data_IF_013263691510
#
_entry.id   IF_013263691510
#
_cell.length_a   1.000
_cell.length_b   1.000
_cell.length_c   1.000
_cell.angle_alpha   90.00
_cell.angle_beta   90.00
_cell.angle_gamma   90.00
#
_symmetry.space_group_name_H-M   'P 1'
#
loop_
_entity.id
_entity.type
_entity.pdbx_description
1 polymer ?
#
# COMPACT_ATOMS: atom_id res chain seq x y z
N UNK A 1 18.21 -9.26 18.46
CA UNK A 1 18.30 -9.13 16.97
C UNK A 1 18.10 -10.00 16.23
N UNK A 2 17.98 -9.56 14.65
CA UNK A 2 17.40 -10.29 13.66
C UNK A 2 18.32 -10.40 12.67
N UNK A 3 17.96 -11.24 11.36
CA UNK A 3 18.90 -11.15 10.32
C UNK A 3 17.94 -11.50 9.43
N UNK A 4 18.10 -10.75 7.90
CA UNK A 4 17.18 -11.14 6.76
C UNK A 4 18.31 -11.56 5.71
N UNK A 5 18.47 -12.71 5.09
CA UNK A 5 19.36 -12.58 4.26
C UNK A 5 18.27 -12.87 2.46
N UNK A 6 19.03 -11.71 1.98
CA UNK A 6 17.93 -11.80 0.36
C UNK A 6 18.74 -12.49 -0.77
N UNK A 7 17.87 -13.65 -0.59
CA UNK A 7 18.59 -15.37 -1.76
C UNK A 7 18.80 -14.71 -3.07
N UNK A 8 18.19 -13.43 -3.66
CA UNK A 8 18.43 -12.49 -4.84
C UNK A 8 18.78 -11.00 -4.71
N UNK A 9 20.09 -10.88 -5.29
CA UNK A 9 20.14 -9.64 -5.77
C UNK A 9 20.48 -9.23 -7.18
N UNK A 10 19.60 -7.80 -8.04
CA UNK A 10 19.49 -7.76 -8.75
C UNK A 10 21.11 -7.17 -9.48
N UNK A 11 21.71 -7.55 -10.52
CA UNK A 11 22.89 -7.43 -10.91
C UNK A 11 23.81 -7.74 -10.29
N UNK A 12 23.72 -9.05 -9.38
CA UNK A 12 24.78 -9.45 -8.64
C UNK A 12 26.11 -10.01 -9.62
N UNK A 13 27.17 -9.15 -8.98
CA UNK A 13 28.63 -9.87 -10.05
C UNK A 13 29.21 -10.49 -9.68
N UNK A 14 29.31 -10.97 -7.94
CA UNK A 14 29.88 -11.73 -7.20
C UNK A 14 29.13 -13.00 -6.81
N UNK A 15 29.92 -14.33 -7.50
CA UNK A 15 29.07 -15.33 -7.30
C UNK A 15 29.31 -16.39 -5.64
N UNK A 16 30.40 -15.41 -5.26
CA UNK A 16 30.34 -15.75 -3.57
C UNK A 16 29.38 -14.91 -2.50
N UNK A 17 29.34 -13.37 -2.88
CA UNK A 17 28.04 -12.64 -2.36
C UNK A 17 27.04 -13.10 -2.78
N UNK A 18 26.26 -14.04 -2.58
CA UNK A 18 25.24 -14.11 -3.03
C UNK A 18 23.78 -14.00 -2.07
N UNK A 19 24.19 -13.42 -1.56
CA UNK A 19 23.14 -12.84 0.00
C UNK A 19 23.60 -11.71 0.44
N UNK A 20 22.69 -10.33 0.23
CA UNK A 20 22.92 -9.48 1.14
C UNK A 20 22.10 -9.77 2.14
N UNK A 21 22.52 -10.03 3.90
CA UNK A 21 22.07 -9.91 5.19
C UNK A 21 21.87 -8.39 5.70
N UNK A 22 20.93 -8.14 6.04
CA UNK A 22 20.27 -7.11 6.92
C UNK A 22 19.98 -7.47 8.24
N UNK A 23 20.72 -7.08 8.78
CA UNK A 23 20.73 -7.25 10.15
C UNK A 23 19.83 -5.99 10.95
N UNK A 24 18.51 -6.10 11.76
CA UNK A 24 17.79 -5.39 12.17
C UNK A 24 17.36 -5.41 13.38
N UNK A 25 16.36 -4.96 14.09
CA UNK A 25 16.34 -4.29 15.66
C UNK A 25 14.79 -3.91 15.80
N UNK A 26 13.94 -5.01 16.66
CA UNK A 26 12.85 -4.67 16.94
C UNK A 26 12.65 -2.89 17.51
N UNK A 27 11.93 -2.25 16.97
CA UNK A 27 11.21 -0.77 17.17
C UNK A 27 9.99 -0.69 17.97
N UNK A 28 10.24 0.00 19.46
CA UNK A 28 8.82 -0.17 20.15
C UNK A 28 7.85 0.55 19.67
N UNK A 29 8.23 1.46 18.04
CA UNK A 29 7.12 1.93 17.69
C UNK A 29 6.78 1.22 16.36
N UNK A 30 5.53 0.77 16.62
CA UNK A 30 5.29 -0.40 15.65
C UNK A 30 5.33 -0.19 14.24
N UNK A 31 5.14 1.40 13.95
CA UNK A 31 5.62 2.14 12.51
C UNK A 31 7.18 1.52 11.68
N UNK A 32 7.87 1.19 12.70
CA UNK A 32 9.19 0.74 12.77
C UNK A 32 9.59 -0.72 12.93
N UNK A 33 8.28 -1.32 13.54
CA UNK A 33 8.76 -3.06 13.71
C UNK A 33 9.05 -3.30 12.77
N UNK A 34 9.93 -3.44 12.06
CA UNK A 34 9.58 -4.18 10.37
C UNK A 34 9.59 -5.68 11.03
N UNK A 35 10.80 -6.24 12.02
CA UNK A 35 10.58 -7.74 12.49
C UNK A 35 9.33 -8.01 12.71
N UNK A 36 8.02 -7.15 13.55
CA UNK A 36 6.80 -7.88 13.52
C UNK A 36 5.97 -8.14 12.43
N UNK A 37 6.64 -7.41 11.44
CA UNK A 37 5.47 -7.39 10.21
C UNK A 37 6.16 -8.59 9.75
N UNK A 38 7.47 -9.40 9.46
CA UNK A 38 7.88 -10.68 8.99
C UNK A 38 7.40 -11.26 10.40
N UNK A 39 7.62 -11.51 11.54
CA UNK A 39 7.19 -12.66 12.13
C UNK A 39 5.61 -12.75 11.77
N UNK A 40 4.60 -11.77 12.12
CA UNK A 40 3.32 -11.76 11.74
C UNK A 40 3.13 -12.34 10.20
N UNK A 41 4.24 -12.66 9.29
CA UNK A 41 3.74 -13.04 8.03
C UNK A 41 3.79 -14.50 8.47
N UNK A 42 5.07 -14.30 9.34
CA UNK A 42 5.45 -16.08 9.23
C UNK A 42 4.38 -17.20 9.85
N UNK A 43 4.03 -16.16 11.15
CA UNK A 43 2.77 -16.89 11.94
C UNK A 43 2.00 -17.12 11.10
N UNK A 44 1.40 -16.18 10.20
CA UNK A 44 0.00 -16.24 9.39
C UNK A 44 0.09 -17.78 8.57
N UNK A 45 1.41 -17.85 8.07
CA UNK A 45 1.38 -19.17 7.20
C UNK A 45 2.01 -20.35 7.52
N UNK A 46 1.62 -20.25 9.32
CA UNK A 46 2.34 -21.69 9.65
C UNK A 46 3.64 -21.69 9.77
N UNK A 47 4.85 -21.20 9.22
CA UNK A 47 6.16 -21.40 8.55
C UNK A 47 7.19 -21.89 10.23
N UNK A 48 6.99 -21.75 11.44
CA UNK A 48 8.11 -21.88 12.76
C UNK A 48 7.80 -23.07 13.04
N UNK A 49 8.53 -23.66 13.21
CA UNK A 49 8.84 -25.12 14.25
C UNK A 49 8.32 -24.96 15.77
N UNK A 50 7.87 -25.34 15.87
CA UNK A 50 7.56 -25.28 17.90
C UNK A 50 6.90 -24.24 18.33
N UNK A 51 6.20 -23.46 17.00
CA UNK A 51 5.68 -22.05 17.75
C UNK A 51 4.35 -22.08 17.01
N UNK A 52 2.96 -21.93 17.13
CA UNK A 52 1.90 -22.22 16.36
C UNK A 52 1.05 -20.90 16.75
N UNK A 53 0.96 -20.18 18.01
CA UNK A 53 0.90 -18.36 18.37
C UNK A 53 1.84 -17.63 18.67
N UNK A 54 1.97 -16.39 19.02
CA UNK A 54 2.50 -15.85 19.70
C UNK A 54 2.69 -15.87 21.13
N UNK A 55 1.78 -16.78 21.97
CA UNK A 55 1.20 -16.81 23.58
C UNK A 55 2.64 -18.25 23.33
N UNK A 56 3.06 -19.34 22.48
CA UNK A 56 4.48 -20.03 22.28
C UNK A 56 5.76 -19.33 22.31
N UNK A 57 5.58 -18.57 21.41
CA UNK A 57 7.07 -17.85 21.74
C UNK A 57 7.02 -16.54 22.50
N UNK A 58 6.03 -16.19 23.20
CA UNK A 58 6.25 -15.39 24.23
C UNK A 58 6.57 -16.05 25.89
N UNK A 59 6.70 -17.35 25.83
CA UNK A 59 6.98 -18.09 26.90
C UNK A 59 8.83 -18.20 26.56
N UNK A 60 9.36 -18.61 25.31
CA UNK A 60 10.65 -18.86 25.25
C UNK A 60 11.60 -17.79 26.01
N UNK A 61 12.38 -19.03 26.88
CA UNK A 61 13.87 -18.29 27.76
C UNK A 61 14.88 -18.36 26.73
N UNK A 62 15.37 -17.38 26.61
CA UNK A 62 17.10 -17.72 26.18
C UNK A 62 17.89 -18.40 27.20
N UNK A 63 18.60 -19.90 26.37
CA UNK A 63 19.15 -20.05 27.70
C UNK A 63 20.29 -19.16 28.24
N UNK A 64 20.90 -19.07 29.62
CA UNK A 64 22.07 -18.31 29.92
C UNK A 64 23.21 -18.47 29.39
N UNK A 65 23.77 -19.66 28.91
CA UNK A 65 24.52 -19.89 27.58
C UNK A 65 24.62 -18.99 26.41
N UNK A 66 23.49 -18.35 26.00
CA UNK A 66 23.38 -17.92 24.68
C UNK A 66 23.13 -16.71 24.59
N UNK A 67 22.92 -15.78 23.28
CA UNK A 67 22.51 -13.98 22.79
C UNK A 67 21.25 -14.86 22.72
N UNK A 68 20.85 -15.84 21.87
CA UNK A 68 20.00 -15.69 20.88
C UNK A 68 19.40 -17.58 21.05
N UNK A 69 18.08 -17.27 20.23
CA UNK A 69 17.59 -18.50 19.81
C UNK A 69 16.92 -18.57 18.39
N UNK A 70 17.65 -19.66 17.50
CA UNK A 70 17.57 -18.99 15.75
C UNK A 70 16.32 -19.79 15.46
N UNK A 71 15.11 -19.20 14.93
CA UNK A 71 13.91 -19.23 15.00
C UNK A 71 13.77 -20.41 13.46
N UNK A 72 13.59 -21.44 13.62
CA UNK A 72 13.54 -22.46 12.67
C UNK A 72 12.33 -22.35 11.88
N UNK A 73 12.39 -21.92 10.32
CA UNK A 73 11.33 -22.12 9.32
C UNK A 73 11.48 -23.98 9.46
N UNK A 74 10.12 -24.15 9.00
CA UNK A 74 9.32 -25.54 8.28
C UNK A 74 10.25 -25.65 6.73
N UNK A 75 10.30 -26.45 6.79
CA UNK A 75 11.36 -27.08 5.11
C UNK A 75 10.05 -26.89 3.89
N UNK A 76 8.99 -26.98 4.23
CA UNK A 76 7.29 -26.91 3.37
C UNK A 76 7.45 -25.21 2.93
N UNK A 77 8.26 -24.52 3.34
CA UNK A 77 7.52 -22.88 3.53
C UNK A 77 8.96 -22.24 3.34
N UNK A 78 10.04 -22.69 3.23
CA UNK A 78 11.30 -22.23 2.52
C UNK A 78 11.15 -21.39 0.92
N UNK A 79 11.07 -21.95 0.74
CA UNK A 79 11.04 -20.88 -0.93
C UNK A 79 9.33 -20.48 -0.87
N UNK A 80 8.61 -20.23 -0.36
CA UNK A 80 7.27 -19.23 -0.02
C UNK A 80 8.06 -17.82 -0.26
N UNK A 81 7.43 -17.22 -1.14
CA UNK A 81 8.11 -15.83 -1.38
C UNK A 81 6.93 -14.78 -0.53
N UNK A 82 7.86 -14.33 0.59
CA UNK A 82 7.22 -12.75 1.72
C UNK A 82 6.06 -12.16 1.01
N UNK A 83 6.50 -11.87 -0.68
CA UNK A 83 5.39 -10.72 -1.22
C UNK A 83 4.94 -11.57 -2.76
N UNK A 84 3.72 -12.31 -1.74
CA UNK A 84 2.82 -12.81 -3.05
C UNK A 84 1.87 -12.22 -3.38
N UNK A 85 1.83 -13.22 -4.96
CA UNK A 85 0.86 -12.94 -5.89
C UNK A 85 -0.80 -12.73 -5.44
N UNK A 86 -1.44 -11.54 -5.83
CA UNK A 86 -2.86 -11.37 -4.79
C UNK A 86 -4.07 -11.54 -6.54
N UNK A 87 -4.97 -12.25 -6.59
CA UNK A 87 -5.70 -12.49 -7.47
C UNK A 87 -7.20 -11.90 -6.84
N UNK A 88 -7.98 -11.42 -7.93
CA UNK A 88 -9.64 -11.47 -7.50
C UNK A 88 -10.28 -13.07 -7.35
N UNK A 89 -9.58 -14.28 -7.99
CA UNK A 89 -10.29 -15.22 -8.11
C UNK A 89 -9.93 -16.07 -6.85
N UNK A 90 -8.44 -16.10 -6.32
CA UNK A 90 -7.78 -17.52 -6.01
C UNK A 90 -7.30 -16.65 -4.75
N UNK A 91 -7.49 -15.37 -3.90
CA UNK A 91 -6.89 -14.45 -3.16
C UNK A 91 -5.38 -14.68 -3.13
N UNK A 92 -4.92 -14.41 -2.05
CA UNK A 92 -2.90 -14.75 -2.28
C UNK A 92 -2.84 -16.49 -2.35
N UNK A 93 -1.98 -16.15 -3.24
CA UNK A 93 -1.54 -17.20 -4.03
C UNK A 93 0.13 -17.66 -3.49
N UNK A 94 0.53 -18.79 -3.82
CA UNK A 94 2.66 -19.03 -3.81
C UNK A 94 3.29 -18.27 -4.58
N UNK A 95 2.64 -17.78 -5.92
CA UNK A 95 3.37 -16.59 -7.07
C UNK A 95 3.85 -16.18 -6.18
N UNK A 96 5.68 -15.93 -6.42
CA UNK A 96 5.42 -14.53 -6.58
C UNK A 96 5.10 -13.12 -7.06
N UNK A 97 4.96 -12.07 -6.37
CA UNK A 97 4.30 -11.05 -6.95
C UNK A 97 5.25 -10.54 -7.62
N UNK A 98 4.23 -9.99 -9.17
CA UNK A 98 5.22 -9.06 -10.31
C UNK A 98 5.04 -7.99 -9.89
N UNK A 99 6.86 -7.17 -10.62
CA UNK A 99 7.24 -6.04 -10.09
C UNK A 99 6.19 -5.24 -10.22
N UNK A 100 4.94 -5.34 -11.62
CA UNK A 100 4.45 -4.48 -12.01
C UNK A 100 2.76 -4.01 -10.93
N UNK A 101 2.83 -5.55 -10.51
CA UNK A 101 1.66 -5.45 -9.15
C UNK A 101 2.29 -4.88 -8.38
N UNK A 102 3.62 -5.02 -7.56
CA UNK A 102 3.84 -4.24 -6.17
C UNK A 102 3.63 -2.85 -6.65
N UNK A 103 4.54 -2.43 -7.84
CA UNK A 103 4.28 -1.01 -8.25
C UNK A 103 2.98 -0.28 -8.25
N UNK A 104 1.97 -1.56 -8.74
CA UNK A 104 0.46 -0.08 -8.96
C UNK A 104 -0.16 -0.31 -7.13
N UNK A 105 0.10 -1.30 -6.21
CA UNK A 105 -0.04 -1.18 -4.98
C UNK A 105 0.22 0.08 -4.09
N UNK A 106 1.82 -0.12 -4.28
CA UNK A 106 2.25 1.00 -3.85
C UNK A 106 2.10 2.05 -4.21
N UNK A 107 1.64 2.39 -5.49
CA UNK A 107 1.52 3.85 -6.24
C UNK A 107 -0.22 4.00 -6.03
N UNK A 108 -1.32 2.97 -5.56
CA UNK A 108 -2.50 3.26 -4.95
C UNK A 108 -2.15 4.03 -3.44
N UNK A 109 -1.58 3.41 -2.68
CA UNK A 109 -0.91 3.82 -1.66
C UNK A 109 -1.04 4.92 -1.24
N UNK A 110 0.25 5.63 -2.02
CA UNK A 110 0.88 7.08 -2.34
C UNK A 110 -0.30 8.07 -2.81
N UNK A 111 -0.76 7.64 -3.91
CA UNK A 111 -2.07 8.39 -4.42
C UNK A 111 -2.79 8.75 -3.63
N UNK A 112 -3.89 7.70 -2.42
CA UNK A 112 -4.51 7.87 -1.19
C UNK A 112 -3.82 9.14 -0.28
N UNK A 113 -2.98 8.86 -0.38
CA UNK A 113 -1.88 9.27 1.00
C UNK A 113 -1.72 11.13 0.55
N UNK A 114 -1.76 11.13 -0.52
CA UNK A 114 -1.82 12.49 -0.94
C UNK A 114 -0.83 12.67 -1.97
N UNK A 115 0.13 11.99 -2.72
CA UNK A 115 0.94 11.93 -3.27
C UNK A 115 0.82 12.30 -4.94
N UNK A 116 1.05 13.50 -5.17
CA UNK A 116 1.14 13.55 -7.05
C UNK A 116 2.45 13.07 -7.28
N UNK A 117 2.13 12.94 -8.78
CA UNK A 117 3.53 12.18 -9.39
C UNK A 117 3.26 10.49 -9.25
N UNK A 118 3.99 10.29 -10.19
CA UNK A 118 4.83 8.83 -9.99
C UNK A 118 5.69 8.18 -9.32
N UNK A 119 5.06 9.09 -7.76
CA UNK A 119 6.82 8.61 -6.88
C UNK A 119 7.08 7.38 -6.66
N UNK A 120 8.34 6.95 -7.71
CA UNK A 120 9.36 5.63 -7.42
C UNK A 120 9.55 5.78 -6.22
N UNK A 121 10.11 4.03 -6.08
CA UNK A 121 11.05 3.18 -4.71
C UNK A 121 11.59 4.25 -5.31
N UNK A 122 12.62 4.61 -6.20
CA UNK A 122 13.75 5.15 -6.09
C UNK A 122 13.87 6.75 -5.65
N UNK A 123 12.92 7.53 -5.89
CA UNK A 123 12.49 8.60 -4.97
C UNK A 123 12.43 8.26 -3.75
N UNK A 124 11.67 6.99 -2.99
CA UNK A 124 12.06 7.13 -1.32
C UNK A 124 12.73 6.35 -1.28
N UNK A 125 14.41 5.77 -2.22
CA UNK A 125 15.13 5.21 -1.47
C UNK A 125 16.79 6.50 -1.34
N UNK A 126 15.97 7.48 -2.59
CA UNK A 126 16.98 8.68 -2.46
C UNK A 126 16.35 9.52 -1.07
N UNK A 127 15.58 9.74 -1.03
CA UNK A 127 15.18 9.94 0.53
C UNK A 127 15.49 9.13 1.69
N UNK A 128 15.65 7.88 2.09
CA UNK A 128 16.06 7.24 2.88
C UNK A 128 17.75 7.60 2.68
N UNK A 129 18.24 7.22 2.00
CA UNK A 129 19.71 7.80 1.42
C UNK A 129 20.12 8.88 1.81
N UNK A 130 19.19 10.18 1.54
CA UNK A 130 19.78 11.36 2.24
C UNK A 130 19.57 11.20 4.02
N UNK A 131 18.54 10.44 4.57
CA UNK A 131 18.65 10.03 6.73
C UNK A 131 20.14 10.10 6.84
N UNK A 132 20.54 9.12 6.08
CA UNK A 132 22.20 8.62 5.61
C UNK A 132 23.21 9.31 5.51
N UNK A 133 23.32 10.02 4.43
CA UNK A 133 24.32 10.97 3.80
C UNK A 133 24.28 12.29 4.50
N UNK A 134 23.09 12.92 4.78
CA UNK A 134 22.84 13.77 5.84
C UNK A 134 23.94 14.08 7.25
N UNK A 135 24.47 12.84 7.36
CA UNK A 135 25.25 12.95 8.77
C UNK A 135 27.05 12.52 8.18
N UNK A 136 26.53 12.98 7.28
CA UNK A 136 28.21 12.61 6.09
C UNK A 136 28.81 14.15 5.10
N UNK A 137 27.94 13.56 4.30
CA UNK A 137 28.87 14.56 3.00
C UNK A 137 27.61 15.34 1.77
N UNK A 138 26.58 14.93 1.32
CA UNK A 138 26.47 14.96 0.45
C UNK A 138 25.37 16.73 -0.08
N UNK A 139 25.46 17.11 0.74
CA UNK A 139 24.26 18.86 0.94
C UNK A 139 24.77 19.86 1.20
N UNK A 140 25.95 20.10 0.66
CA UNK A 140 26.59 21.79 1.06
C UNK A 140 26.07 22.86 0.08
N UNK A 141 25.49 23.60 1.14
CA UNK A 141 24.80 25.23 0.78
C UNK A 141 25.64 25.74 0.38
N UNK A 142 26.40 25.89 -1.04
CA UNK A 142 27.53 26.03 -1.03
C UNK A 142 27.37 27.51 -0.85
N UNK A 143 26.49 28.11 -0.95
CA UNK A 143 26.57 30.20 -0.82
C UNK A 143 26.72 29.86 0.46
N UNK A 144 25.95 29.45 1.52
CA UNK A 144 26.49 29.73 2.94
C UNK A 144 28.00 29.14 3.61
N UNK A 145 28.23 28.18 2.90
CA UNK A 145 29.29 27.97 3.17
C UNK A 145 30.88 28.55 2.39
N UNK A 146 30.48 29.72 1.13
CA UNK A 146 31.11 30.67 0.65
C UNK A 146 31.30 31.85 1.23
N UNK A 147 30.19 31.98 1.96
CA UNK A 147 29.87 33.41 2.55
C UNK A 147 30.44 33.38 4.47
N UNK A 148 30.27 32.60 4.60
CA UNK A 148 30.26 31.76 6.66
C UNK A 148 29.23 31.80 7.09
N UNK A 149 28.03 32.25 6.24
CA UNK A 149 27.21 31.71 7.09
C UNK A 149 26.57 30.33 7.22
N UNK A 150 25.55 30.59 8.16
CA UNK A 150 25.00 29.22 8.77
C UNK A 150 24.12 28.79 7.63
N UNK A 151 24.20 27.50 7.48
CA UNK A 151 23.77 26.39 6.47
C UNK A 151 22.47 26.53 6.03
N UNK A 152 21.20 26.96 5.34
CA UNK A 152 19.81 26.80 4.86
C UNK A 152 19.94 25.65 4.01
N UNK A 153 19.50 24.31 4.80
CA UNK A 153 19.11 23.04 4.35
C UNK A 153 17.49 22.85 3.60
N UNK A 154 17.03 24.13 3.82
CA UNK A 154 15.53 23.96 3.18
C UNK A 154 15.44 24.31 1.87
N UNK A 155 16.23 24.72 1.29
CA UNK A 155 16.51 24.19 -0.17
C UNK A 155 16.46 23.24 -0.91
N UNK A 156 17.64 22.43 -0.12
CA UNK A 156 18.01 20.98 -0.01
C UNK A 156 16.72 19.93 -0.18
N UNK A 157 16.36 20.33 1.41
CA UNK A 157 14.85 19.69 1.32
C UNK A 157 13.96 19.41 0.70
N UNK A 158 13.79 20.81 -0.04
CA UNK A 158 12.47 21.17 -1.25
C UNK A 158 13.12 20.57 -2.54
N UNK A 159 13.53 20.60 -3.15
CA UNK A 159 14.53 20.32 -4.10
C UNK A 159 14.54 18.61 -4.25
N UNK A 160 14.97 17.83 -3.08
CA UNK A 160 15.38 16.84 -2.88
C UNK A 160 14.03 15.99 -2.06
N UNK A 161 13.62 16.55 -1.46
CA UNK A 161 12.58 16.11 -0.42
C UNK A 161 11.04 15.15 -1.05
N UNK A 162 10.50 14.38 -0.30
CA UNK A 162 9.37 13.44 -0.94
C UNK A 162 7.53 15.17 -0.72
N UNK A 163 8.07 15.37 0.14
CA UNK A 163 6.67 16.62 0.43
C UNK A 163 6.89 17.65 -0.67
N UNK A 164 7.43 18.18 -1.84
CA UNK A 164 7.16 18.60 -2.19
C UNK A 164 5.96 17.47 -3.62
N UNK A 165 5.94 16.73 -3.29
CA UNK A 165 4.85 15.62 -4.29
C UNK A 165 3.83 15.60 -3.68
N UNK A 166 3.72 15.78 -2.46
CA UNK A 166 2.51 15.60 -1.59
C UNK A 166 1.54 16.92 -1.04
N UNK A 167 0.22 16.59 -2.07
CA UNK A 167 -0.63 17.54 -2.33
C UNK A 167 -2.05 17.55 -1.54
N UNK A 168 -2.25 17.80 -0.35
CA UNK A 168 -3.02 17.08 0.74
C UNK A 168 -4.83 17.50 -0.18
N UNK A 169 -5.71 16.85 0.10
CA UNK A 169 -6.83 16.88 -0.79
C UNK A 169 -7.13 16.70 -2.31
N UNK A 170 -5.59 16.57 -3.11
CA UNK A 170 -4.99 16.16 -4.65
C UNK A 170 -6.78 15.50 -5.31
N UNK A 171 -7.30 15.75 -6.40
CA UNK A 171 -8.25 14.75 -6.66
C UNK A 171 -7.73 13.67 -7.01
N UNK A 172 -8.74 12.43 -6.57
CA UNK A 172 -7.87 11.16 -7.32
C UNK A 172 -9.22 10.83 -8.66
N UNK A 173 -10.36 11.31 -8.36
CA UNK A 173 -10.85 11.09 -9.58
C UNK A 173 -11.63 12.16 -10.29
N UNK A 174 -11.98 12.54 -11.30
CA UNK A 174 -12.48 13.45 -12.01
C UNK A 174 -13.98 13.98 -11.69
N UNK A 175 -14.14 15.34 -11.51
CA UNK A 175 -15.61 15.88 -11.55
C UNK A 175 -16.20 15.12 -12.46
N UNK A 176 -17.72 14.94 -11.98
CA UNK A 176 -18.95 14.37 -12.99
C UNK A 176 -18.86 15.19 -14.51
N UNK A 177 -18.53 16.08 -14.42
CA UNK A 177 -19.17 17.23 -15.62
C UNK A 177 -17.71 17.04 -16.95
N UNK A 178 -16.28 16.79 -16.45
CA UNK A 178 -15.25 16.53 -17.05
C UNK A 178 -15.65 14.91 -16.67
N UNK A 179 -15.83 14.00 -16.81
CA UNK A 179 -15.90 12.80 -16.80
C UNK A 179 -17.24 12.64 -18.12
N UNK A 180 -18.39 13.38 -18.26
CA UNK A 180 -19.05 13.40 -19.31
C UNK A 180 -18.61 13.98 -20.60
N UNK A 181 -17.67 15.06 -20.29
CA UNK A 181 -17.03 15.80 -21.66
C UNK A 181 -15.95 14.64 -21.96
N UNK A 182 -14.81 14.02 -21.54
CA UNK A 182 -14.31 12.54 -21.72
C UNK A 182 -14.90 11.56 -22.41
N UNK A 183 -16.42 11.60 -22.21
CA UNK A 183 -17.35 10.76 -22.55
C UNK A 183 -17.81 10.63 -24.12
N UNK A 184 -17.80 12.48 -24.09
CA UNK A 184 -17.83 12.54 -25.74
C UNK A 184 -17.31 12.20 -26.64
N UNK A 185 -15.93 12.28 -26.90
CA UNK A 185 -14.53 12.03 -27.00
C UNK A 185 -15.11 11.01 -28.57
N UNK A 186 -15.12 11.34 -29.89
CA UNK A 186 -15.16 10.80 -30.89
C UNK A 186 -14.49 9.35 -31.54
N UNK A 187 -13.51 9.16 -30.56
CA UNK A 187 -12.97 7.94 -31.23
C UNK A 187 -13.47 6.53 -29.85
N UNK A 188 -13.89 7.24 -28.64
CA UNK A 188 -14.69 6.39 -27.70
C UNK A 188 -15.91 6.61 -28.41
N UNK A 189 -16.55 7.51 -28.87
CA UNK A 189 -17.95 7.16 -29.28
C UNK A 189 -18.38 5.91 -30.83
N UNK A 190 -17.40 6.12 -31.30
CA UNK A 190 -17.21 5.29 -32.33
C UNK A 190 -16.51 3.85 -31.97
N UNK A 191 -15.48 3.86 -31.30
CA UNK A 191 -15.40 2.49 -30.03
C UNK A 191 -16.86 1.93 -29.65
N UNK A 192 -17.27 2.75 -28.47
CA UNK A 192 -18.74 2.12 -27.95
C UNK A 192 -19.47 1.99 -28.77
N UNK A 193 -20.00 2.02 -30.68
CA UNK A 193 -20.50 1.86 -31.33
C UNK A 193 -20.11 -0.01 -32.05
N UNK A 194 -18.72 0.12 -32.11
CA UNK A 194 -18.50 -0.89 -32.76
C UNK A 194 -18.82 -2.24 -31.62
N UNK A 195 -18.15 -1.81 -30.67
CA UNK A 195 -18.26 -3.25 -29.72
C UNK A 195 -19.69 -3.18 -29.41
N UNK A 196 -20.93 -2.38 -29.53
CA UNK A 196 -22.29 -2.47 -29.16
C UNK A 196 -22.52 -3.72 -30.74
N UNK A 197 -22.27 -3.22 -32.04
CA UNK A 197 -22.56 -4.12 -33.32
C UNK A 197 -22.10 -5.30 -33.19
N UNK A 198 -20.73 -5.35 -32.64
CA UNK A 198 -20.34 -6.68 -32.91
C UNK A 198 -20.86 -8.04 -31.30
N UNK A 199 -21.34 -7.55 -30.30
CA UNK A 199 -22.48 -7.41 -29.67
C UNK A 199 -23.24 -7.89 -30.49
N UNK A 200 -24.06 -7.10 -31.36
CA UNK A 200 -25.26 -8.02 -31.55
C UNK A 200 -24.73 -8.97 -33.19
N UNK A 201 -23.69 -8.70 -33.56
CA UNK A 201 -23.52 -9.84 -34.89
C UNK A 201 -22.64 -11.07 -33.75
N UNK A 202 -22.32 -11.50 -33.43
CA UNK A 202 -22.13 -12.86 -32.42
C UNK A 202 -20.22 -13.01 -32.60
N UNK A 203 -19.98 -12.20 -33.18
CA UNK A 203 -18.05 -12.07 -33.18
C UNK A 203 -17.59 -11.92 -32.33
N UNK A 204 -17.37 -13.20 -31.72
CA UNK A 204 -16.35 -13.40 -30.50
C UNK A 204 -14.78 -13.16 -30.27
N UNK A 205 -14.33 -12.75 -31.60
CA UNK A 205 -12.71 -12.41 -31.46
C UNK A 205 -12.96 -10.80 -31.52
N UNK A 206 -13.50 -10.85 -32.83
CA UNK A 206 -14.05 -9.47 -33.36
C UNK A 206 -14.05 -8.19 -31.92
N UNK A 207 -14.92 -8.77 -31.21
CA UNK A 207 -15.46 -8.38 -30.02
C UNK A 207 -14.90 -8.26 -29.15
N UNK A 208 -14.23 -8.97 -28.58
CA UNK A 208 -13.05 -8.81 -27.62
C UNK A 208 -12.14 -8.15 -27.96
N UNK A 209 -11.47 -8.04 -29.15
CA UNK A 209 -10.28 -7.51 -29.79
C UNK A 209 -11.10 -5.85 -29.97
N UNK A 210 -12.33 -5.08 -30.16
CA UNK A 210 -12.51 -4.19 -29.93
C UNK A 210 -12.91 -3.72 -28.32
N UNK A 211 -13.56 -4.42 -27.40
CA UNK A 211 -13.58 -4.47 -26.35
C UNK A 211 -12.19 -3.58 -25.42
N UNK A 212 -11.41 -4.94 -26.08
CA UNK A 212 -9.71 -3.91 -25.56
C UNK A 212 -9.34 -2.43 -25.73
N UNK A 213 -9.78 -2.59 -27.06
CA UNK A 213 -9.74 -1.32 -27.62
C UNK A 213 -10.39 -0.28 -26.74
N UNK A 214 -11.47 -0.51 -27.05
CA UNK A 214 -12.64 0.95 -25.61
C UNK A 214 -11.82 0.73 -24.81
N UNK A 215 -11.86 -0.22 -23.80
CA UNK A 215 -11.19 -0.42 -22.54
C UNK A 215 -10.13 0.54 -22.39
N UNK A 216 -8.88 0.47 -23.29
CA UNK A 216 -7.38 1.13 -23.45
C UNK A 216 -7.43 2.60 -23.60
N UNK A 217 -8.16 2.48 -25.01
CA UNK A 217 -8.68 4.14 -24.55
C UNK A 217 -9.70 4.88 -23.66
N UNK A 218 -10.20 4.48 -23.41
CA UNK A 218 -11.16 4.75 -21.84
C UNK A 218 -10.19 5.20 -20.67
N UNK A 219 -9.38 4.51 -20.46
CA UNK A 219 -8.86 4.00 -19.94
C UNK A 219 -7.31 5.76 -19.76
N UNK A 220 -7.29 5.83 -20.88
CA UNK A 220 -6.38 6.39 -21.40
C UNK A 220 -6.52 7.25 -21.36
N UNK A 221 -7.37 8.08 -21.86
CA UNK A 221 -8.69 9.32 -22.26
C UNK A 221 -8.74 10.15 -20.39
N UNK A 222 -9.58 9.44 -19.79
CA UNK A 222 -9.62 9.55 -18.70
C UNK A 222 -8.45 9.63 -17.65
N UNK A 223 -7.33 9.26 -17.70
CA UNK A 223 -6.20 9.51 -16.87
C UNK A 223 -5.35 10.69 -17.55
N UNK A 224 -5.66 10.66 -18.59
CA UNK A 224 -4.80 12.32 -19.28
C UNK A 224 -6.13 13.20 -18.88
N UNK A 225 -6.88 13.17 -19.03
CA UNK A 225 -7.98 14.19 -18.22
C UNK A 225 -8.04 14.85 -17.06
N UNK A 226 -7.83 13.60 -16.16
CA UNK A 226 -7.30 13.81 -14.69
C UNK A 226 -6.07 14.10 -14.33
N UNK A 227 -4.55 13.65 -14.95
CA UNK A 227 -3.14 14.39 -14.79
C UNK A 227 -3.97 15.82 -15.26
N UNK A 228 -4.22 16.60 -16.48
CA UNK A 228 -4.11 17.67 -16.45
C UNK A 228 -5.40 18.71 -15.55
N UNK A 229 -6.51 17.82 -15.14
CA UNK A 229 -6.98 18.87 -13.77
C UNK A 229 -6.21 18.74 -12.45
N UNK A 230 -5.72 17.49 -12.10
CA UNK A 230 -4.85 17.51 -10.87
C UNK A 230 -3.49 19.05 -11.50
N UNK A 231 -2.75 18.96 -12.82
CA UNK A 231 -2.04 19.91 -12.81
C UNK A 231 -2.88 21.47 -12.56
N UNK A 232 -4.34 21.81 -13.12
CA UNK A 232 -4.64 22.82 -13.12
C UNK A 232 -4.82 23.21 -11.39
N UNK A 233 -5.71 21.96 -10.95
CA UNK A 233 -5.90 22.20 -9.27
C UNK A 233 -4.36 22.80 -8.23
N UNK A 234 -3.38 21.74 -8.58
CA UNK A 234 -2.16 22.21 -8.06
C UNK A 234 -1.47 23.34 -7.94
N UNK A 235 -1.69 24.12 -9.69
CA UNK A 235 -1.49 25.44 -9.58
C UNK A 235 -2.73 26.66 -9.06
N UNK A 236 -3.70 26.39 -9.21
CA UNK A 236 -4.64 27.52 -8.43
C UNK A 236 -4.66 27.41 -7.11
N UNK A 237 -4.43 26.49 -6.62
CA UNK A 237 -4.03 26.05 -4.91
C UNK A 237 -3.02 27.43 -4.77
N UNK A 238 -1.96 26.62 -5.01
CA UNK A 238 -0.35 27.70 -5.27
C UNK A 238 -0.34 28.90 -5.61
N UNK A 239 -1.35 29.24 -6.50
CA UNK A 239 -1.07 30.70 -6.83
C UNK A 239 -2.85 31.35 -5.73
N UNK A 240 -3.53 30.55 -4.69
CA UNK A 240 -3.90 31.17 -3.78
C UNK A 240 -3.42 31.19 -2.50
N UNK A 241 -2.50 29.90 -2.32
CA UNK A 241 -1.94 30.01 -0.80
C UNK A 241 -1.02 31.40 -1.13
N UNK A 242 -0.48 31.99 -2.21
CA UNK A 242 0.72 33.07 -2.44
C UNK A 242 -0.33 34.19 -2.00
N UNK A 243 -1.39 34.38 -2.66
CA UNK A 243 -2.41 35.88 -2.58
C UNK A 243 -2.79 35.86 -1.34
N UNK A 244 -3.22 34.66 -0.82
CA UNK A 244 -3.48 34.73 0.96
C UNK A 244 -2.66 34.95 1.56
N UNK A 245 -1.44 34.70 1.36
CA UNK A 245 -0.29 35.12 1.79
C UNK A 245 -0.07 33.78 2.94
N UNK A 246 -0.43 32.53 2.53
CA UNK A 246 -0.80 31.53 3.92
C UNK A 246 -1.79 31.92 4.72
N UNK A 247 -2.21 32.91 4.95
CA UNK A 247 -3.59 33.45 5.98
C UNK A 247 -4.84 32.91 6.26
N UNK A 248 -5.38 31.99 4.83
CA UNK A 248 -6.04 31.18 5.00
C UNK A 248 -5.88 29.64 4.53
N UNK A 249 -6.30 28.95 5.54
CA UNK A 249 -5.91 27.24 5.40
C UNK A 249 -6.96 26.69 4.42
N UNK A 250 -6.52 25.73 3.49
CA UNK A 250 -7.98 25.29 2.61
C UNK A 250 -8.39 24.38 3.39
N UNK A 251 -9.58 24.04 3.28
CA UNK A 251 -10.54 22.94 4.21
C UNK A 251 -10.82 21.93 3.43
N UNK A 252 -9.40 20.70 3.31
CA UNK A 252 -9.08 20.06 2.25
C UNK A 252 -9.85 18.67 3.35
N UNK A 253 -10.60 17.97 2.61
CA UNK A 253 -11.17 16.37 3.02
C UNK A 253 -9.77 15.80 3.25
N UNK A 254 -9.44 14.83 4.07
CA UNK A 254 -8.63 14.12 3.88
C UNK A 254 -9.29 12.67 3.02
N UNK A 255 -8.29 12.62 1.80
CA UNK A 255 -8.89 11.15 1.35
C UNK A 255 -9.04 9.90 1.73
N UNK A 256 -8.83 9.79 3.23
CA UNK A 256 -9.40 8.07 4.09
C UNK A 256 -10.66 8.35 4.91
N UNK A 257 -11.32 9.42 4.32
CA UNK A 257 -13.07 9.67 4.62
C UNK A 257 -13.68 8.36 4.58
N UNK A 258 -12.96 7.23 3.75
CA UNK A 258 -13.68 5.97 4.21
C UNK A 258 -13.29 4.79 5.18
N UNK A 259 -12.17 5.65 5.70
CA UNK A 259 -11.07 4.84 6.44
C UNK A 259 -12.11 4.09 7.74
N UNK A 260 -12.65 5.22 8.41
CA UNK A 260 -13.65 5.13 9.53
C UNK A 260 -14.53 3.73 9.64
N UNK A 261 -15.07 4.06 8.04
CA UNK A 261 -16.47 2.87 7.69
C UNK A 261 -15.25 1.29 7.10
N UNK A 262 -14.28 1.65 7.19
CA UNK A 262 -13.69 0.00 6.66
C UNK A 262 -13.15 -0.48 8.44
N UNK A 263 -12.78 0.84 8.88
CA UNK A 263 -12.63 0.13 10.51
C UNK A 263 -13.68 -0.11 11.15
N UNK A 264 -14.82 -0.05 10.98
CA UNK A 264 -16.64 -0.64 10.98
C UNK A 264 -15.91 -2.03 11.26
N UNK A 265 -15.79 -2.59 9.63
CA UNK A 265 -15.92 -4.08 8.87
C UNK A 265 -14.72 -4.43 9.40
N UNK A 266 -13.48 -4.12 10.05
CA UNK A 266 -11.88 -4.70 10.29
C UNK A 266 -11.64 -4.14 11.45
N UNK A 267 -12.21 -3.98 12.87
CA UNK A 267 -11.81 -3.44 13.87
C UNK A 267 -10.29 -3.38 14.32
N UNK A 268 -9.64 -4.68 13.59
CA UNK A 268 -8.26 -5.22 13.84
C UNK A 268 -7.29 -3.61 12.95
N UNK A 269 -7.94 -3.66 11.72
CA UNK A 269 -7.13 -2.72 10.82
C UNK A 269 -7.24 -1.02 11.38
N UNK A 270 -8.77 -0.61 12.38
CA UNK A 270 -8.25 0.34 12.75
C UNK A 270 -7.64 -0.01 14.49
N UNK A 271 -7.83 -0.47 14.97
CA UNK A 271 -6.32 -0.81 15.79
C UNK A 271 -5.09 -0.58 15.59
N UNK A 272 -4.72 -1.44 14.06
CA UNK A 272 -3.07 -1.23 13.76
C UNK A 272 -3.28 0.21 13.02
N UNK A 273 -4.17 1.14 12.88
CA UNK A 273 -4.16 2.15 12.30
C UNK A 273 -3.72 3.37 13.32
N UNK A 274 -4.22 3.29 14.64
CA UNK A 274 -3.72 3.94 15.60
C UNK A 274 -2.71 3.81 16.37
N UNK A 275 -1.52 2.07 16.27
CA UNK A 275 -0.90 1.71 16.88
C UNK A 275 0.47 2.45 15.98
N UNK A 276 -0.26 2.45 14.66
CA UNK A 276 1.23 2.70 13.27
C UNK A 276 1.16 4.18 13.66
N UNK A 277 0.18 5.12 13.93
CA UNK A 277 0.00 6.64 14.04
C UNK A 277 0.88 6.66 15.35
N UNK A 278 1.17 6.13 16.82
CA UNK A 278 1.89 6.40 17.54
C UNK A 278 2.92 7.02 17.25
N UNK A 279 3.41 8.00 18.05
CA UNK A 279 4.57 8.59 18.11
C UNK A 279 5.54 8.43 19.27
N UNK A 280 4.67 7.41 19.90
CA UNK A 280 5.68 6.76 21.38
C UNK A 280 5.89 5.35 21.01
N UNK A 281 6.71 4.54 21.32
CA UNK A 281 6.55 3.39 21.56
C UNK A 281 5.74 2.61 22.47
N UNK A 282 5.48 1.33 21.72
CA UNK A 282 3.89 0.86 22.61
C UNK A 282 4.42 -0.17 24.13
N UNK A 283 3.42 -0.13 24.75
CA UNK A 283 3.42 -1.54 25.58
C UNK A 283 3.54 -2.90 24.97
N UNK A 284 4.86 -3.59 25.68
CA UNK A 284 4.78 -4.92 25.22
C UNK A 284 3.82 -5.29 24.90
N UNK A 285 2.64 -5.94 25.64
CA UNK A 285 1.12 -6.36 25.32
C UNK A 285 0.48 -5.73 23.96
N UNK A 286 0.50 -4.43 23.91
CA UNK A 286 -0.02 -3.23 22.78
C UNK A 286 0.61 -3.86 21.53
N UNK A 287 1.80 -3.76 21.45
CA UNK A 287 2.76 -4.85 20.35
C UNK A 287 2.48 -5.96 20.11
N UNK A 288 2.27 -6.83 20.98
CA UNK A 288 1.76 -7.90 20.66
C UNK A 288 -0.06 -8.40 20.32
N UNK A 289 -0.21 -7.15 20.77
CA UNK A 289 -1.99 -7.27 20.37
C UNK A 289 -1.97 -6.72 18.77
N UNK A 290 -1.03 -5.80 18.54
CA UNK A 290 -0.77 -5.32 17.23
C UNK A 290 -0.22 -6.61 16.67
N UNK A 291 0.72 -7.30 16.41
CA UNK A 291 1.06 -8.33 15.80
C UNK A 291 -0.10 -9.35 16.29
N UNK A 292 -0.68 -9.68 16.59
CA UNK A 292 -2.37 -10.72 16.73
C UNK A 292 -3.06 -10.20 15.48
N UNK A 293 -3.59 -8.65 15.75
CA UNK A 293 -4.24 -8.21 14.81
C UNK A 293 -3.39 -8.02 12.95
N UNK A 294 -2.23 -7.99 12.74
CA UNK A 294 -1.82 -8.43 11.70
C UNK A 294 -1.91 -9.72 11.48
N UNK A 295 -1.47 -11.00 11.88
CA UNK A 295 -2.24 -12.44 11.80
C UNK A 295 -3.41 -13.02 11.20
N UNK A 296 -4.39 -12.35 11.91
CA UNK A 296 -5.76 -12.20 11.96
C UNK A 296 -6.10 -11.50 10.31
N UNK A 297 -5.92 -10.48 10.33
CA UNK A 297 -5.83 -10.05 9.02
C UNK A 297 -5.15 -10.45 7.66
N UNK A 298 -3.84 -11.09 7.66
CA UNK A 298 -3.20 -11.92 6.92
C UNK A 298 -4.26 -13.47 6.74
N UNK A 299 -4.88 -14.11 7.79
CA UNK A 299 -5.75 -15.34 7.84
C UNK A 299 -7.14 -15.03 7.48
N UNK A 300 -7.58 -14.27 7.38
CA UNK A 300 -9.21 -13.59 7.05
C UNK A 300 -9.31 -14.10 5.24
N UNK A 301 -10.49 -15.05 5.47
CA UNK A 301 -11.62 -14.92 4.16
C UNK A 301 -11.90 -13.58 4.09
N UNK A 302 -11.84 -13.06 2.68
CA UNK A 302 -12.32 -11.53 2.50
C UNK A 302 -13.24 -11.82 0.89
N UNK A 303 -13.78 -12.70 1.02
CA UNK A 303 -15.18 -13.57 0.05
C UNK A 303 -16.31 -12.56 0.75
N UNK A 304 -16.32 -12.98 1.80
CA UNK A 304 -17.78 -11.90 2.03
C UNK A 304 -17.45 -11.35 4.12
N UNK A 305 -18.03 -10.13 3.73
CA UNK A 305 -17.29 -9.28 4.57
C UNK A 305 -18.97 -9.00 5.66
N UNK A 306 -18.91 -9.35 6.95
CA UNK A 306 -19.79 -8.99 8.12
C UNK A 306 -19.02 -8.03 9.03
N UNK A 307 -20.44 -7.35 9.06
CA UNK A 307 -19.77 -6.39 10.76
C UNK A 307 -19.34 -7.48 12.13
N UNK A 308 -18.88 -6.59 12.62
CA UNK A 308 -18.37 -7.69 14.08
C UNK A 308 -19.82 -8.28 14.73
N UNK A 309 -19.88 -9.18 15.37
CA UNK A 309 -20.87 -10.08 15.59
C UNK A 309 -22.55 -10.68 14.36
N UNK A 310 -22.23 -10.07 13.62
CA UNK A 310 -23.06 -10.05 12.46
C UNK A 310 -22.51 -11.58 11.05
N UNK A 311 -21.59 -12.16 12.00
CA UNK A 311 -21.62 -13.44 11.03
C UNK A 311 -22.34 -14.37 11.08
N UNK A 312 -22.50 -14.71 10.01
CA UNK A 312 -23.67 -16.10 10.46
C UNK A 312 -23.30 -17.33 11.37
N UNK A 313 -23.99 -17.91 12.17
CA UNK A 313 -23.68 -19.04 12.72
C UNK A 313 -24.23 -20.16 12.21
N UNK A 314 -24.06 -21.22 11.91
CA UNK A 314 -24.71 -22.00 11.12
C UNK A 314 -25.69 -21.58 10.16
N UNK A 315 -24.83 -21.11 9.12
CA UNK A 315 -25.61 -20.09 8.39
C UNK A 315 -27.08 -19.56 8.50
N UNK A 316 -27.26 -19.40 9.83
CA UNK A 316 -28.37 -18.32 10.64
C UNK A 316 -27.86 -16.83 10.68
N UNK A 317 -28.79 -15.66 10.47
CA UNK A 317 -28.28 -14.42 11.71
C UNK A 317 -28.47 -14.71 12.37
N UNK A 318 -27.31 -14.19 13.40
CA UNK A 318 -27.44 -14.06 14.67
C UNK A 318 -28.33 -13.62 15.05
N UNK A 319 -28.87 -12.28 14.73
CA UNK A 319 -29.96 -11.51 15.30
C UNK A 319 -31.32 -11.81 15.15
N UNK A 320 -31.65 -12.06 14.12
CA UNK A 320 -33.09 -12.76 13.75
C UNK A 320 -33.45 -14.44 13.28
N UNK A 321 -32.53 -14.94 13.38
CA UNK A 321 -31.94 -16.36 13.13
C UNK A 321 -32.43 -16.86 11.24
N UNK A 322 -32.95 -15.96 10.90
CA UNK A 322 -33.19 -16.32 9.36
C UNK A 322 -32.00 -16.76 8.83
N UNK A 323 -32.11 -17.70 7.43
CA UNK A 323 -31.35 -18.59 6.37
C UNK A 323 -30.39 -17.93 5.48
N UNK A 324 -29.42 -17.21 6.10
CA UNK A 324 -28.76 -16.20 5.48
C UNK A 324 -27.96 -17.22 3.75
N UNK A 325 -29.37 -16.70 2.96
CA UNK A 325 -28.48 -16.84 1.37
C UNK A 325 -27.06 -17.24 1.15
N UNK A 326 -26.18 -17.45 0.88
CA UNK A 326 -25.41 -17.45 0.43
C UNK A 326 -25.00 -16.61 -0.59
N UNK A 327 -25.34 -15.86 -1.35
CA UNK A 327 -25.04 -14.70 -2.57
C UNK A 327 -23.67 -15.23 -3.09
N UNK A 328 -23.42 -16.02 -3.97
CA UNK A 328 -22.33 -16.48 -5.36
C UNK A 328 -22.74 -15.12 -6.07
N UNK A 329 -22.30 -13.66 -5.68
CA UNK A 329 -22.30 -12.54 -6.16
C UNK A 329 -21.37 -13.11 -7.42
N UNK A 330 -21.55 -13.09 -8.69
CA UNK A 330 -20.62 -12.83 -9.50
C UNK A 330 -20.27 -11.12 -9.89
N UNK A 331 -19.70 -10.58 -8.62
CA UNK A 331 -19.46 -9.42 -8.35
C UNK A 331 -18.80 -8.56 -9.71
N UNK A 332 -19.43 -7.90 -10.10
CA UNK A 332 -18.97 -6.83 -10.79
C UNK A 332 -18.06 -5.84 -9.62
N UNK A 333 -17.28 -6.08 -10.97
CA UNK A 333 -15.59 -5.89 -10.10
C UNK A 333 -15.50 -4.38 -8.99
N UNK A 334 -15.16 -4.54 -7.94
CA UNK A 334 -14.79 -3.92 -6.43
C UNK A 334 -13.54 -2.92 -7.44
N UNK A 335 -13.59 -2.84 -8.26
CA UNK A 335 -12.93 -1.03 -8.86
C UNK A 335 -13.28 0.38 -8.13
N UNK A 336 -13.90 0.04 -7.35
CA UNK A 336 -14.75 1.39 -6.67
C UNK A 336 -14.61 1.87 -5.46
N UNK A 337 -13.77 0.83 -4.54
CA UNK A 337 -12.66 2.02 -3.34
C UNK A 337 -11.30 2.03 -3.75
N UNK A 338 -11.10 3.12 -4.56
CA UNK A 338 -10.05 4.06 -4.79
C UNK A 338 -10.21 5.26 -4.88
#
# INVERSE_FOLDING_TARGET
MYKLDQRFVKNNRDPEDVAFGAAAKEDGRLFYNDAGFLLALAFADGALYGYDTFADLRQQVIPPDRDEIPLRFKDEVLDLPIARKCTKKDGVTNDPMSQNQFRTISQSSLVNAGYHWRLQIHAIRRQVGKGLDMANCSSVDGQAAFREEESDHRHVEYFQGLEKFRENGLPTRLPAHLEKEVERDPELCTLKAEVQRLRTEGKNQDFTVAQRRLTTHSTRLKKAALDLYQECWIQERRDWIVQSRGRQKAKDGSKTVLAPSIYNLFPERGRLARAMASTHALPVEEMWAALQDLVTLCRRDMDTVYLPGSRPVDGLCPICQRRMKRYVSNMLPLTYFG
#
